data_IF_783803109106
#
_entry.id   IF_783803109106
#
_cell.length_a   1.000
_cell.length_b   1.000
_cell.length_c   1.000
_cell.angle_alpha   90.00
_cell.angle_beta   90.00
_cell.angle_gamma   90.00
#
_symmetry.space_group_name_H-M   'P 1'
#
loop_
_entity.id
_entity.type
_entity.pdbx_description
1 polymer ?
#
# COMPACT_ATOMS: atom_id res chain seq x y z
N UNK A 1 -5.52 2.17 6.13
CA UNK A 1 -6.40 1.46 5.58
C UNK A 1 -7.15 2.05 3.96
N UNK A 2 -7.59 3.48 4.27
CA UNK A 2 -7.80 4.13 2.93
C UNK A 2 -6.70 4.00 1.91
N UNK A 3 -5.75 4.56 2.16
CA UNK A 3 -4.49 4.08 0.97
C UNK A 3 -4.40 2.66 0.93
N UNK A 4 -4.36 1.44 1.29
CA UNK A 4 -4.46 0.65 1.35
C UNK A 4 -5.54 -0.22 -0.21
N UNK A 5 -6.92 0.30 -0.09
CA UNK A 5 -7.97 -0.58 -0.32
C UNK A 5 -7.77 0.25 -1.66
N UNK A 6 -7.64 1.41 -1.77
CA UNK A 6 -7.44 2.06 -3.25
C UNK A 6 -5.99 2.07 -3.80
N UNK A 7 -4.71 1.32 -3.26
CA UNK A 7 -3.49 0.93 -3.91
C UNK A 7 -3.42 -0.05 -4.17
N UNK A 8 -4.84 -0.80 -3.74
CA UNK A 8 -5.49 -2.25 -3.94
C UNK A 8 -6.17 -2.03 -6.02
N UNK A 9 -6.79 -0.86 -5.95
CA UNK A 9 -7.66 -0.76 -7.02
C UNK A 9 -6.93 0.40 -8.38
N UNK A 10 -6.06 0.67 -7.69
CA UNK A 10 -5.27 1.25 -8.97
C UNK A 10 -4.44 0.93 -9.97
N UNK A 11 -3.71 -0.15 -9.46
CA UNK A 11 -3.08 -1.23 -9.69
C UNK A 11 -3.32 -1.33 -11.29
N UNK A 12 -3.14 -0.95 -12.48
CA UNK A 12 -2.77 -0.32 -13.90
C UNK A 12 -1.39 -0.65 -14.67
N UNK A 13 -1.76 -0.85 -15.97
CA UNK A 13 -1.29 -0.98 -17.04
C UNK A 13 0.13 0.29 -17.27
N UNK A 14 1.18 -1.00 -17.51
CA UNK A 14 1.78 -0.27 -18.30
C UNK A 14 2.24 -1.15 -19.37
N UNK A 15 1.84 -0.35 -21.03
CA UNK A 15 1.83 -1.14 -22.05
C UNK A 15 2.94 -0.09 -23.31
N UNK A 16 4.23 0.04 -23.12
CA UNK A 16 4.59 1.16 -23.78
C UNK A 16 4.15 0.81 -26.05
N UNK A 17 4.06 1.66 -26.04
CA UNK A 17 3.68 1.61 -28.05
C UNK A 17 4.87 1.64 -28.89
N UNK A 18 5.37 0.36 -29.36
CA UNK A 18 6.12 0.10 -30.01
C UNK A 18 5.93 0.59 -31.17
N UNK A 19 6.01 1.75 -32.21
CA UNK A 19 5.46 2.15 -33.61
C UNK A 19 6.81 2.62 -34.58
N UNK A 20 7.31 1.24 -35.02
CA UNK A 20 8.71 1.65 -35.54
C UNK A 20 7.93 1.44 -37.32
N UNK A 21 7.67 2.49 -38.09
CA UNK A 21 7.37 2.10 -39.11
C UNK A 21 8.22 1.76 -40.36
N UNK A 22 8.53 1.00 -41.17
CA UNK A 22 9.54 0.78 -42.08
C UNK A 22 8.97 0.40 -43.64
N UNK A 23 9.13 1.00 -44.15
CA UNK A 23 8.55 0.93 -45.66
C UNK A 23 9.34 -0.11 -46.62
N UNK A 24 8.95 -1.78 -46.79
CA UNK A 24 9.44 -2.52 -47.57
C UNK A 24 8.36 -3.04 -48.46
N UNK A 25 8.50 -3.08 -49.53
CA UNK A 25 7.56 -3.76 -50.36
C UNK A 25 7.98 -5.64 -50.32
N UNK A 26 7.02 -6.73 -50.01
CA UNK A 26 7.50 -7.65 -50.97
C UNK A 26 5.65 -8.72 -50.18
N UNK A 27 5.44 -9.47 -51.34
CA UNK A 27 3.88 -10.08 -50.96
C UNK A 27 4.65 -11.39 -50.18
N UNK A 28 4.03 -11.47 -48.92
CA UNK A 28 4.18 -13.33 -48.20
C UNK A 28 3.17 -13.30 -47.12
N UNK A 29 2.63 -14.51 -46.73
CA UNK A 29 1.74 -14.47 -45.87
C UNK A 29 2.39 -14.77 -44.44
N UNK A 30 2.67 -13.85 -43.85
CA UNK A 30 3.28 -13.42 -42.43
C UNK A 30 2.04 -14.00 -41.56
N UNK A 31 2.39 -15.24 -40.91
CA UNK A 31 1.34 -15.13 -39.58
C UNK A 31 1.72 -14.08 -38.99
N UNK A 32 0.48 -13.06 -38.03
CA UNK A 32 0.73 -12.65 -37.19
C UNK A 32 0.69 -13.64 -35.82
N UNK A 33 2.14 -13.46 -35.50
CA UNK A 33 2.18 -13.67 -34.05
C UNK A 33 1.76 -13.28 -33.04
N UNK A 34 0.51 -13.00 -32.45
CA UNK A 34 0.01 -12.39 -31.30
C UNK A 34 1.32 -12.29 -30.34
N UNK A 35 1.83 -11.77 -30.43
CA UNK A 35 2.66 -11.16 -29.06
C UNK A 35 1.56 -10.55 -27.68
N UNK A 36 1.26 -11.43 -26.95
CA UNK A 36 1.02 -11.72 -25.39
C UNK A 36 1.72 -10.38 -24.87
N UNK A 37 0.69 -9.34 -24.43
CA UNK A 37 1.46 -8.18 -23.49
C UNK A 37 2.43 -8.77 -22.53
N UNK A 38 3.21 -7.96 -21.83
CA UNK A 38 4.32 -8.54 -20.94
C UNK A 38 3.37 -8.47 -19.79
N UNK A 39 3.58 -9.25 -18.98
CA UNK A 39 3.14 -9.18 -17.31
C UNK A 39 4.29 -8.31 -16.86
N UNK A 40 3.70 -6.85 -15.62
CA UNK A 40 4.56 -6.17 -14.85
C UNK A 40 3.93 -6.80 -13.66
N UNK A 41 4.35 -7.63 -12.65
CA UNK A 41 4.48 -8.16 -11.29
C UNK A 41 4.21 -6.94 -10.39
N UNK A 42 3.21 -6.47 -9.53
CA UNK A 42 3.39 -5.16 -8.64
C UNK A 42 3.46 -6.13 -7.09
N UNK A 43 4.23 -5.39 -6.45
CA UNK A 43 4.05 -5.54 -4.91
C UNK A 43 4.16 -4.27 -4.29
N UNK A 44 3.05 -4.47 -3.20
CA UNK A 44 2.56 -3.49 -2.38
C UNK A 44 3.45 -3.47 -1.02
N UNK A 45 3.94 -3.02 -0.51
CA UNK A 45 4.25 -2.84 0.83
C UNK A 45 3.68 -1.82 1.90
N UNK A 46 2.95 -2.25 2.55
CA UNK A 46 1.87 -1.63 3.04
C UNK A 46 2.21 -1.35 4.63
N UNK A 47 1.88 -0.46 5.46
CA UNK A 47 2.01 -0.03 6.87
C UNK A 47 0.27 -0.14 7.05
N UNK A 48 -0.16 -0.45 8.34
CA UNK A 48 -1.70 -0.52 8.75
C UNK A 48 -1.88 1.10 9.39
N UNK A 49 -2.42 1.37 9.21
CA UNK A 49 -3.06 2.66 9.47
C UNK A 49 -4.49 3.35 9.66
N UNK A 50 -4.29 4.15 10.40
CA UNK A 50 -5.87 4.35 10.93
C UNK A 50 -5.75 5.64 11.88
N UNK A 51 -7.21 7.05 11.85
CA UNK A 51 -8.11 6.66 13.35
C UNK A 51 -9.19 7.70 13.67
N UNK A 52 -10.54 7.57 14.40
CA UNK A 52 -11.66 7.70 15.09
C UNK A 52 -12.68 7.88 14.42
N UNK A 53 -13.93 7.52 15.35
CA UNK A 53 -15.20 7.18 15.15
C UNK A 53 -16.31 8.44 14.78
N UNK A 54 -17.87 8.16 14.71
CA UNK A 54 -19.07 7.94 15.77
C UNK A 54 -20.36 7.75 14.55
N UNK A 55 -21.58 7.12 15.61
CA UNK A 55 -22.86 7.33 14.84
C UNK A 55 -22.93 7.49 13.84
N UNK A 56 -23.36 6.40 12.93
CA UNK A 56 -25.16 6.67 12.11
C UNK A 56 -25.83 4.72 11.38
N UNK A 57 -26.63 4.56 11.66
CA UNK A 57 -26.82 3.57 11.12
C UNK A 57 -28.01 3.73 9.80
N UNK A 58 -26.93 3.09 8.53
CA UNK A 58 -28.15 3.42 7.33
C UNK A 58 -28.47 1.99 7.01
N UNK A 59 -29.78 2.33 6.53
CA UNK A 59 -31.05 1.55 6.36
C UNK A 59 -30.68 1.13 4.39
N UNK A 60 -30.45 0.14 3.80
CA UNK A 60 -30.10 -0.33 2.56
C UNK A 60 -31.41 -1.00 1.67
N UNK A 61 -31.80 -0.23 0.77
CA UNK A 61 -32.83 -1.12 -0.20
C UNK A 61 -32.29 -1.58 -1.51
N UNK A 62 -33.01 -1.80 -1.65
CA UNK A 62 -32.62 -3.02 -2.80
C UNK A 62 -32.26 -3.33 -4.19
N UNK A 63 -31.71 -4.47 -4.89
CA UNK A 63 -31.81 -5.09 -6.24
C UNK A 63 -31.31 -4.01 -7.46
N UNK A 64 -30.03 -5.40 -7.76
CA UNK A 64 -30.17 -5.06 -9.71
C UNK A 64 -29.70 -6.54 -9.44
N UNK A 65 -29.95 -7.29 -10.72
CA UNK A 65 -29.15 -8.74 -11.00
C UNK A 65 -27.89 -8.72 -11.86
N UNK A 66 -27.15 -9.94 -11.86
CA UNK A 66 -26.27 -10.66 -11.62
C UNK A 66 -25.92 -10.34 -13.08
N UNK A 67 -24.73 -10.23 -14.05
CA UNK A 67 -23.77 -10.63 -14.92
C UNK A 67 -22.80 -10.35 -15.04
N UNK A 68 -22.08 -12.08 -14.85
CA UNK A 68 -20.53 -12.72 -14.84
C UNK A 68 -19.70 -12.77 -16.09
N UNK A 69 -19.14 -11.74 -16.60
CA UNK A 69 -17.68 -12.08 -17.83
C UNK A 69 -16.76 -11.56 -16.94
N UNK A 70 -15.52 -12.71 -17.59
CA UNK A 70 -14.32 -12.31 -17.29
C UNK A 70 -13.84 -11.48 -17.67
N UNK A 71 -12.52 -10.26 -17.20
CA UNK A 71 -11.71 -9.38 -17.79
C UNK A 71 -10.34 -9.85 -17.43
N UNK A 72 -9.63 -11.17 -17.63
CA UNK A 72 -8.52 -11.54 -17.59
C UNK A 72 -7.13 -10.89 -17.92
N UNK A 73 -7.50 -9.68 -18.31
CA UNK A 73 -6.32 -8.86 -18.89
C UNK A 73 -5.98 -7.29 -18.08
N UNK A 74 -5.28 -7.42 -16.92
CA UNK A 74 -4.93 -6.25 -16.01
C UNK A 74 -3.74 -6.71 -15.79
N UNK A 75 -2.51 -5.76 -15.04
CA UNK A 75 -1.75 -6.02 -14.02
C UNK A 75 -2.77 -6.08 -12.68
N UNK A 76 -2.66 -7.31 -11.90
CA UNK A 76 -3.23 -7.29 -11.14
C UNK A 76 -2.03 -7.37 -9.36
N UNK A 77 -1.83 -6.96 -8.35
CA UNK A 77 -0.60 -6.77 -7.68
C UNK A 77 -0.45 -8.39 -6.92
N UNK A 78 0.88 -8.83 -7.66
CA UNK A 78 1.00 -10.21 -7.35
C UNK A 78 1.34 -10.75 -6.20
N UNK A 79 1.32 -9.84 -4.93
CA UNK A 79 1.12 -10.03 -3.38
C UNK A 79 1.48 -8.51 -2.93
N UNK A 80 1.36 -8.79 -1.60
CA UNK A 80 1.08 -8.04 -0.44
C UNK A 80 2.16 -8.17 1.06
N UNK A 81 2.86 -7.01 1.30
CA UNK A 81 4.10 -7.57 2.51
C UNK A 81 3.59 -6.77 3.68
N UNK A 82 2.85 -6.96 4.77
CA UNK A 82 2.97 -5.91 5.81
C UNK A 82 3.88 -5.82 6.94
N UNK A 83 4.29 -4.46 6.91
CA UNK A 83 5.55 -3.88 7.75
C UNK A 83 4.74 -4.14 9.06
N UNK A 84 5.37 -5.00 10.09
CA UNK A 84 4.70 -5.19 11.56
C UNK A 84 5.35 -4.57 12.23
N UNK A 85 6.56 -3.26 12.17
CA UNK A 85 7.12 -2.11 13.10
C UNK A 85 6.20 -0.80 12.35
N UNK A 86 5.13 -1.12 11.41
CA UNK A 86 4.38 0.07 11.11
C UNK A 86 3.50 1.00 12.27
N UNK A 87 2.29 1.36 11.82
CA UNK A 87 1.60 2.14 12.84
C UNK A 87 0.34 1.46 13.14
N UNK A 88 0.03 0.51 13.34
CA UNK A 88 -0.95 -0.55 13.68
C UNK A 88 -0.34 -1.85 13.80
N UNK A 89 -1.12 -2.45 14.10
CA UNK A 89 -1.04 -4.34 14.65
C UNK A 89 -0.74 -5.30 13.98
N UNK A 90 0.55 -5.94 14.12
CA UNK A 90 0.56 -7.61 13.24
C UNK A 90 -0.66 -7.95 12.78
N UNK A 91 -1.42 -8.09 14.12
CA UNK A 91 -2.74 -8.94 14.20
C UNK A 91 -3.78 -8.52 13.13
N UNK A 92 -3.91 -7.26 12.86
CA UNK A 92 -4.71 -6.25 12.27
C UNK A 92 -4.51 -6.93 10.40
N UNK A 93 -3.59 -7.50 10.15
CA UNK A 93 -4.04 -8.19 9.24
C UNK A 93 -5.23 -8.98 8.77
N UNK A 94 -6.11 -9.52 9.43
CA UNK A 94 -7.47 -9.45 9.46
C UNK A 94 -8.18 -8.66 8.13
N UNK A 95 -7.83 -7.09 8.85
CA UNK A 95 -8.78 -6.33 8.05
C UNK A 95 -8.26 -5.74 6.53
N UNK A 96 -7.26 -6.67 6.13
CA UNK A 96 -6.31 -6.77 4.71
C UNK A 96 -7.05 -7.54 4.22
N UNK A 97 -7.23 -8.90 4.84
CA UNK A 97 -8.31 -9.88 4.19
C UNK A 97 -9.60 -9.71 3.89
N UNK A 98 -10.06 -8.89 4.78
CA UNK A 98 -11.51 -8.31 5.22
C UNK A 98 -11.82 -7.36 3.73
N UNK A 99 -10.80 -6.71 3.17
CA UNK A 99 -10.86 -5.66 1.87
C UNK A 99 -10.64 -6.69 1.06
N UNK A 100 -10.03 -7.44 1.23
CA UNK A 100 -9.21 -8.78 -0.26
C UNK A 100 -10.79 -8.89 -0.66
N UNK A 101 -11.35 -9.99 0.36
CA UNK A 101 -12.70 -10.58 0.42
C UNK A 101 -13.92 -10.09 -0.30
N UNK A 102 -13.70 -8.47 0.21
CA UNK A 102 -14.97 -7.27 -0.24
C UNK A 102 -14.53 -7.17 -1.44
N UNK A 103 -13.10 -6.81 -2.34
CA UNK A 103 -13.01 -6.73 -3.60
C UNK A 103 -13.26 -8.14 -4.84
N UNK A 104 -13.16 -9.05 -3.87
CA UNK A 104 -13.08 -10.24 -4.20
C UNK A 104 -12.15 -10.92 -4.59
N UNK A 105 -11.18 -10.33 -3.71
CA UNK A 105 -9.72 -10.53 -4.38
C UNK A 105 -8.76 -11.62 -3.07
N UNK A 106 -9.33 -12.71 -2.80
CA UNK A 106 -8.79 -13.64 -2.06
C UNK A 106 -7.44 -14.45 -2.85
N UNK A 107 -7.46 -14.52 -3.92
CA UNK A 107 -6.41 -14.99 -4.86
C UNK A 107 -4.94 -14.26 -4.70
N UNK A 108 -4.89 -12.86 -3.81
CA UNK A 108 -4.00 -12.08 -3.85
C UNK A 108 -3.04 -12.16 -2.04
N UNK A 109 -1.98 -13.29 -2.21
CA UNK A 109 -1.13 -13.83 -1.21
C UNK A 109 -0.86 -12.53 -0.43
N UNK A 110 -0.74 -12.78 0.94
CA UNK A 110 -0.70 -11.56 2.19
C UNK A 110 0.55 -12.18 3.08
N UNK A 111 1.92 -11.65 3.03
CA UNK A 111 3.25 -11.51 3.65
C UNK A 111 2.86 -11.11 4.98
N UNK A 112 3.43 -11.76 6.22
CA UNK A 112 3.77 -10.62 7.05
C UNK A 112 5.27 -10.52 7.77
N UNK A 113 5.46 -9.15 7.87
CA UNK A 113 7.00 -8.65 7.96
C UNK A 113 7.79 -8.73 9.53
N UNK A 114 8.76 -8.76 9.71
CA UNK A 114 9.23 -8.49 10.47
C UNK A 114 8.40 -7.37 11.81
N UNK A 115 8.72 -7.65 12.75
CA UNK A 115 7.47 -6.73 13.82
C UNK A 115 8.45 -5.86 14.52
N UNK A 116 10.20 -5.73 14.05
CA UNK A 116 10.37 -4.89 14.65
C UNK A 116 11.48 -4.27 13.43
N UNK A 117 11.94 -3.15 13.56
CA UNK A 117 13.16 -2.57 12.95
C UNK A 117 14.53 -3.52 12.63
N UNK A 118 15.31 -3.55 11.12
CA UNK A 118 16.38 -4.27 11.21
C UNK A 118 17.38 -4.17 12.67
N UNK A 119 18.22 -4.80 12.90
CA UNK A 119 19.31 -5.15 13.65
C UNK A 119 18.60 -4.49 15.58
N UNK A 120 17.54 -4.20 15.62
CA UNK A 120 16.70 -3.92 16.87
C UNK A 120 16.78 -5.08 18.23
N UNK A 121 17.44 -5.10 18.64
CA UNK A 121 17.58 -5.93 19.87
C UNK A 121 16.13 -5.90 20.81
N UNK A 122 15.96 -4.84 21.08
CA UNK A 122 14.69 -4.80 21.93
C UNK A 122 13.32 -5.38 21.75
N UNK A 123 12.09 -5.52 21.57
CA UNK A 123 11.35 -5.97 21.36
C UNK A 123 10.25 -5.23 20.47
N UNK A 124 11.14 -4.42 19.53
CA UNK A 124 10.38 -3.32 18.88
C UNK A 124 10.75 -1.62 19.15
N UNK A 125 10.60 -1.89 20.40
CA UNK A 125 9.77 -0.45 21.39
C UNK A 125 10.19 1.01 20.56
N UNK A 126 11.84 0.65 20.22
CA UNK A 126 12.69 1.95 20.23
C UNK A 126 12.11 2.77 19.28
N UNK A 127 11.72 2.66 17.83
CA UNK A 127 11.39 3.71 17.12
C UNK A 127 9.21 3.64 17.51
N UNK A 128 8.99 2.34 17.52
CA UNK A 128 7.31 1.90 17.19
C UNK A 128 6.50 3.01 18.13
N UNK A 129 7.64 3.08 19.41
CA UNK A 129 7.01 4.58 20.80
C UNK A 129 6.89 5.66 20.00
N UNK A 130 6.73 6.07 18.67
CA UNK A 130 6.88 7.43 18.57
C UNK A 130 5.70 7.24 17.64
N UNK A 131 4.74 6.26 17.79
CA UNK A 131 3.25 6.28 17.17
C UNK A 131 2.23 6.36 17.83
N UNK A 132 1.69 8.03 17.89
CA UNK A 132 0.58 8.19 18.91
C UNK A 132 -0.17 7.20 19.35
N UNK A 133 -0.16 7.02 20.83
CA UNK A 133 -1.27 6.16 21.22
C UNK A 133 -2.69 7.17 21.00
N UNK A 134 -3.97 6.20 20.51
CA UNK A 134 -4.88 7.04 20.39
C UNK A 134 -6.25 6.77 21.95
N UNK A 135 -7.06 7.97 22.33
CA UNK A 135 -7.93 7.79 22.80
C UNK A 135 -8.20 6.24 23.17
N UNK A 136 -8.30 5.74 23.31
CA UNK A 136 -8.93 4.35 23.48
C UNK A 136 -7.84 2.83 23.33
N UNK A 137 -6.65 3.39 23.49
CA UNK A 137 -5.76 1.96 23.31
C UNK A 137 -5.46 1.33 22.16
N UNK A 138 -5.05 0.51 22.18
CA UNK A 138 -4.65 -0.29 21.08
C UNK A 138 -5.40 -1.69 20.44
N UNK A 139 -6.73 -1.79 21.04
CA UNK A 139 -7.38 -2.71 20.27
C UNK A 139 -8.28 -2.20 19.56
N UNK A 140 -8.91 -1.16 19.58
CA UNK A 140 -9.43 0.04 18.84
C UNK A 140 -9.22 0.77 17.79
N UNK A 141 -7.69 0.93 18.28
CA UNK A 141 -6.64 1.27 17.07
C UNK A 141 -6.47 0.52 16.19
N UNK A 142 -6.87 -0.88 15.93
CA UNK A 142 -6.60 -2.29 15.70
C UNK A 142 -7.99 -2.74 14.81
N UNK A 143 -8.89 -1.67 14.19
CA UNK A 143 -10.08 -2.06 14.53
C UNK A 143 -11.21 -1.28 13.47
N UNK A 144 -10.16 -0.42 12.96
CA UNK A 144 -10.95 1.18 12.13
C UNK A 144 -12.32 1.60 12.74
N UNK A 145 -12.72 1.90 14.23
CA UNK A 145 -13.20 2.15 15.24
C UNK A 145 -14.45 1.12 14.69
N UNK A 146 -13.64 -0.21 14.39
CA UNK A 146 -14.91 -0.79 14.40
C UNK A 146 -16.00 -0.71 12.60
N UNK A 147 -15.42 0.24 11.91
CA UNK A 147 -16.03 0.50 10.67
C UNK A 147 -15.03 -0.35 10.20
N UNK A 148 -13.93 -1.73 10.37
CA UNK A 148 -13.71 -3.10 10.25
C UNK A 148 -15.26 -3.87 10.83
N UNK A 149 -15.65 -3.78 11.59
CA UNK A 149 -17.09 -4.67 11.63
C UNK A 149 -17.70 -4.51 11.03
N UNK A 150 -18.16 -3.68 9.82
CA UNK A 150 -18.91 -3.18 8.93
C UNK A 150 -18.44 -3.69 7.51
N UNK A 151 -17.55 -4.24 7.12
CA UNK A 151 -16.53 -5.24 6.21
C UNK A 151 -17.11 -6.63 6.31
N UNK A 152 -17.19 -7.20 4.93
CA UNK A 152 -17.54 -8.77 5.00
C UNK A 152 -16.10 -9.04 5.27
N UNK A 153 -16.76 -10.09 6.69
CA UNK A 153 -15.67 -11.11 7.27
C UNK A 153 -14.94 -12.04 6.41
N UNK A 154 -13.48 -12.09 5.88
CA UNK A 154 -12.76 -12.64 4.96
C UNK A 154 -12.62 -14.30 6.26
N UNK A 155 -12.71 -15.71 4.96
CA UNK A 155 -12.37 -16.99 5.40
C UNK A 155 -10.96 -16.54 5.71
N UNK A 156 -10.10 -16.26 5.55
CA UNK A 156 -8.62 -15.72 5.71
C UNK A 156 -8.34 -14.87 7.37
N UNK A 157 -7.55 -15.39 8.08
CA UNK A 157 -7.41 -14.52 9.47
C UNK A 157 -6.46 -14.85 9.67
N UNK A 158 -5.63 -14.13 10.29
CA UNK A 158 -3.96 -13.79 11.55
C UNK A 158 -4.33 -15.05 12.14
N UNK A 159 -2.88 -16.10 12.36
CA UNK A 159 -2.76 -16.57 13.18
C UNK A 159 -1.17 -16.39 13.68
N UNK A 160 -1.18 -16.34 14.95
CA UNK A 160 0.02 -15.96 15.34
C UNK A 160 1.38 -16.67 15.64
N UNK A 161 2.37 -16.57 15.26
CA UNK A 161 3.63 -17.26 15.31
C UNK A 161 4.10 -17.84 16.09
N UNK A 162 3.57 -17.75 17.64
CA UNK A 162 4.08 -18.13 18.67
C UNK A 162 3.57 -18.83 19.38
N UNK A 163 2.18 -19.39 18.90
CA UNK A 163 0.86 -19.87 19.29
C UNK A 163 1.13 -21.48 19.89
N UNK A 164 2.63 -21.71 19.78
CA UNK A 164 3.28 -23.16 20.28
C UNK A 164 2.85 -23.34 21.76
N UNK A 165 4.03 -22.28 22.03
CA UNK A 165 4.14 -22.11 23.64
C UNK A 165 2.82 -22.03 25.03
N UNK A 166 1.47 -21.73 24.41
CA UNK A 166 0.10 -21.64 25.19
C UNK A 166 -0.67 -22.35 24.58
N UNK A 167 -0.30 -24.02 23.81
CA UNK A 167 -1.61 -24.88 23.36
C UNK A 167 -2.37 -24.29 22.51
N UNK A 168 -2.06 -23.11 21.74
CA UNK A 168 -3.27 -23.17 20.48
C UNK A 168 -2.97 -24.28 19.53
N UNK A 169 -3.91 -24.71 18.96
CA UNK A 169 -3.88 -25.98 17.99
C UNK A 169 -3.38 -25.40 16.88
N UNK A 170 -2.01 -25.63 16.32
CA UNK A 170 -0.93 -26.10 15.79
C UNK A 170 -1.81 -27.06 14.66
N UNK A 171 -2.95 -27.13 13.57
CA UNK A 171 -2.67 -27.79 12.62
C UNK A 171 -1.33 -28.02 11.80
N UNK A 172 -0.43 -28.16 12.28
CA UNK A 172 1.19 -28.66 11.67
C UNK A 172 1.03 -29.56 10.35
N UNK A 173 -0.19 -30.04 10.46
CA UNK A 173 -0.63 -30.64 8.95
C UNK A 173 -0.99 -30.39 7.96
N UNK A 174 -1.64 -28.64 8.32
CA UNK A 174 -2.11 -28.03 7.25
C UNK A 174 -1.36 -26.84 7.14
N UNK A 175 -0.18 -26.93 6.88
CA UNK A 175 0.73 -25.44 6.88
C UNK A 175 0.26 -24.19 5.73
N UNK A 176 -0.46 -24.24 4.74
CA UNK A 176 -1.78 -23.30 4.20
C UNK A 176 -2.35 -22.56 4.85
N UNK A 177 -3.03 -23.44 6.09
CA UNK A 177 -3.42 -22.53 7.06
C UNK A 177 -2.98 -21.34 8.07
N UNK A 178 -1.91 -21.13 8.23
CA UNK A 178 -0.72 -20.13 8.80
C UNK A 178 -1.08 -18.93 8.06
N UNK A 179 -0.31 -17.76 8.93
CA UNK A 179 0.02 -16.50 8.33
C UNK A 179 1.38 -16.61 7.57
N UNK A 180 0.95 -16.38 6.13
CA UNK A 180 2.28 -16.57 5.44
C UNK A 180 3.31 -15.24 6.08
N UNK A 181 4.53 -15.57 5.40
CA UNK A 181 5.37 -14.64 5.99
C UNK A 181 5.79 -14.12 4.90
N UNK A 182 6.38 -12.80 5.03
CA UNK A 182 6.93 -11.54 3.81
C UNK A 182 7.88 -12.00 2.84
N UNK A 183 8.88 -13.03 3.33
CA UNK A 183 9.57 -13.36 2.32
C UNK A 183 9.51 -14.93 1.82
N UNK A 184 8.15 -15.72 2.43
CA UNK A 184 7.72 -17.00 1.65
C UNK A 184 6.60 -16.15 0.22
N UNK A 185 6.30 -15.08 0.38
CA UNK A 185 5.42 -14.68 -0.37
C UNK A 185 5.82 -14.09 -1.46
N UNK A 186 6.95 -13.25 -1.36
CA UNK A 186 8.32 -12.82 -1.80
C UNK A 186 8.70 -13.89 -2.66
N UNK A 187 9.04 -14.78 -2.13
CA UNK A 187 9.87 -16.36 -3.12
C UNK A 187 8.75 -16.85 -3.53
N UNK A 188 7.42 -16.63 -3.80
CA UNK A 188 6.33 -17.16 -4.51
C UNK A 188 6.33 -16.43 -5.95
N UNK A 189 6.26 -14.95 -5.48
CA UNK A 189 6.21 -14.03 -6.76
C UNK A 189 7.73 -14.45 -7.23
N UNK A 190 8.78 -14.39 -6.88
CA UNK A 190 9.71 -14.12 -7.38
C UNK A 190 10.45 -15.87 -8.57
N UNK A 191 9.68 -16.58 -8.11
CA UNK A 191 9.50 -18.34 -8.73
C UNK A 191 8.73 -17.97 -9.88
N UNK A 192 7.32 -17.60 -9.58
CA UNK A 192 6.52 -17.59 -10.37
C UNK A 192 6.28 -16.61 -11.73
N UNK A 193 7.24 -15.50 -11.28
CA UNK A 193 7.85 -14.41 -12.54
C UNK A 193 8.94 -15.00 -13.34
N UNK A 194 8.78 -15.14 -14.44
CA UNK A 194 9.91 -15.25 -15.06
C UNK A 194 10.85 -14.73 -15.48
N UNK A 195 12.25 -14.81 -16.12
CA UNK A 195 13.62 -13.67 -15.91
C UNK A 195 13.13 -12.72 -17.08
N UNK A 196 12.11 -12.75 -18.25
CA UNK A 196 11.44 -11.79 -18.58
C UNK A 196 10.63 -10.63 -17.71
N UNK A 197 9.64 -11.37 -16.98
CA UNK A 197 8.89 -10.76 -16.02
C UNK A 197 9.48 -9.80 -15.01
N UNK A 198 9.43 -8.19 -14.55
CA UNK A 198 10.08 -8.05 -13.65
C UNK A 198 9.01 -7.46 -12.65
N UNK A 199 9.30 -7.01 -11.36
CA UNK A 199 8.66 -6.56 -10.56
C UNK A 199 8.59 -5.31 -9.87
N UNK A 200 7.51 -4.51 -10.36
CA UNK A 200 7.51 -3.23 -10.06
C UNK A 200 7.45 -3.05 -8.01
N UNK A 201 7.68 -2.52 -7.72
CA UNK A 201 7.39 -2.43 -5.30
C UNK A 201 6.78 -0.85 -5.48
N UNK A 202 5.83 -0.99 -4.49
CA UNK A 202 5.47 0.40 -3.93
C UNK A 202 5.51 0.08 -2.54
N UNK A 203 6.09 0.71 -1.83
CA UNK A 203 5.87 0.87 -0.23
C UNK A 203 5.63 1.90 0.33
N UNK A 204 5.01 2.10 1.11
CA UNK A 204 4.06 3.17 1.90
C UNK A 204 4.37 3.24 3.29
N UNK A 205 5.17 2.57 3.67
CA UNK A 205 5.72 1.99 5.13
C UNK A 205 6.98 1.86 5.44
N UNK A 206 7.41 1.23 6.68
CA UNK A 206 9.17 1.19 7.39
C UNK A 206 9.71 0.22 5.74
N UNK A 207 10.45 0.34 5.70
CA UNK A 207 11.29 -0.35 4.57
C UNK A 207 11.86 -1.66 4.87
N UNK A 208 11.52 -2.33 5.95
CA UNK A 208 11.96 -3.51 6.66
C UNK A 208 11.76 -4.29 5.62
N UNK A 209 10.79 -4.83 5.36
CA UNK A 209 10.40 -5.90 4.04
C UNK A 209 11.46 -5.98 3.01
N UNK A 210 11.62 -5.01 2.80
CA UNK A 210 12.45 -4.65 1.26
C UNK A 210 13.94 -4.79 1.60
N UNK A 211 14.53 -4.16 2.79
CA UNK A 211 15.70 -4.25 3.35
C UNK A 211 16.08 -5.84 3.62
N UNK A 212 14.95 -6.70 4.20
CA UNK A 212 14.73 -8.06 4.71
C UNK A 212 15.23 -8.93 2.81
N UNK A 213 14.45 -8.81 2.44
CA UNK A 213 14.45 -9.07 1.10
C UNK A 213 16.05 -9.07 0.06
N UNK A 214 16.56 -7.78 0.21
CA UNK A 214 17.66 -7.44 -0.54
C UNK A 214 19.04 -7.99 0.31
N UNK A 215 18.83 -8.42 1.67
CA UNK A 215 19.75 -9.30 2.55
C UNK A 215 19.42 -10.65 2.55
N UNK A 216 18.15 -10.88 1.89
CA UNK A 216 18.18 -12.31 2.03
C UNK A 216 18.28 -13.10 0.68
N UNK A 217 18.03 -12.39 -0.55
CA UNK A 217 17.86 -13.22 -1.74
C UNK A 217 18.71 -11.91 -2.04
N UNK A 218 20.25 -12.35 -2.46
CA UNK A 218 20.98 -11.72 -3.59
C UNK A 218 20.85 -11.68 -4.84
N UNK A 219 19.13 -12.06 -5.52
CA UNK A 219 19.04 -12.03 -6.53
C UNK A 219 17.96 -11.04 -6.52
N UNK A 220 17.42 -10.83 -6.01
CA UNK A 220 16.37 -9.82 -6.08
C UNK A 220 16.08 -8.70 -6.86
N UNK A 221 17.26 -8.00 -6.76
CA UNK A 221 17.64 -6.72 -7.80
C UNK A 221 17.52 -7.15 -8.93
N UNK A 222 17.72 -8.39 -9.22
CA UNK A 222 17.50 -8.79 -10.92
C UNK A 222 16.03 -8.74 -11.54
N UNK A 223 15.26 -9.38 -9.84
CA UNK A 223 13.75 -9.08 -10.32
C UNK A 223 13.00 -8.08 -10.25
N UNK A 224 13.31 -7.14 -9.36
CA UNK A 224 12.72 -5.76 -9.11
C UNK A 224 13.24 -5.01 -10.61
N UNK A 225 12.19 -4.46 -10.77
CA UNK A 225 12.11 -3.16 -11.98
C UNK A 225 12.80 -2.43 -11.52
N UNK A 226 11.52 -1.60 -10.44
CA UNK A 226 11.40 0.06 -9.99
C UNK A 226 11.10 -0.08 -8.59
N UNK A 227 11.26 0.66 -7.75
CA UNK A 227 10.88 0.85 -6.19
C UNK A 227 10.09 2.29 -6.12
N UNK A 228 9.05 2.63 -5.98
CA UNK A 228 8.12 3.79 -5.23
C UNK A 228 7.97 3.68 -3.99
N UNK A 229 8.79 4.46 -3.66
CA UNK A 229 8.90 5.15 -2.23
C UNK A 229 8.13 6.30 -1.79
N UNK A 230 7.13 5.66 -0.88
CA UNK A 230 6.36 6.89 -0.34
C UNK A 230 7.10 7.25 1.06
N UNK A 231 7.59 8.43 1.66
CA UNK A 231 8.39 8.61 2.67
C UNK A 231 9.45 9.35 2.17
N UNK A 232 9.90 9.63 3.08
CA UNK A 232 11.56 10.42 3.11
C UNK A 232 10.95 12.07 3.51
N UNK A 233 11.79 12.62 3.92
CA UNK A 233 11.33 14.50 4.28
C UNK A 233 13.12 14.93 3.20
N UNK A 234 13.24 15.21 2.44
CA UNK A 234 14.85 15.54 1.93
C UNK A 234 15.14 16.94 2.85
N UNK A 235 15.86 16.96 3.48
CA UNK A 235 16.58 18.61 3.64
C UNK A 235 16.75 18.80 2.99
N UNK A 236 16.70 20.01 2.18
CA UNK A 236 17.24 20.65 1.05
C UNK A 236 17.05 22.43 1.68
N UNK A 237 17.21 23.30 0.85
CA UNK A 237 17.42 24.99 1.29
C UNK A 237 16.19 25.12 2.07
N UNK A 238 14.92 24.78 1.63
CA UNK A 238 13.94 25.13 1.67
C UNK A 238 13.42 24.65 3.44
N UNK A 239 14.72 23.36 3.87
CA UNK A 239 14.27 23.03 5.02
C UNK A 239 13.31 22.55 5.84
N UNK A 240 11.89 22.01 5.17
CA UNK A 240 11.18 22.08 5.79
C UNK A 240 10.94 20.68 6.85
N UNK A 241 10.17 21.00 7.89
CA UNK A 241 10.28 19.93 8.88
C UNK A 241 9.41 18.43 8.56
N UNK A 242 9.94 17.56 8.79
CA UNK A 242 9.35 16.15 9.36
C UNK A 242 8.19 16.06 9.42
N UNK A 243 7.81 14.77 9.59
CA UNK A 243 6.56 14.52 10.39
C UNK A 243 6.02 13.76 11.81
N UNK A 244 8.04 13.47 12.14
CA UNK A 244 7.63 13.07 13.26
C UNK A 244 8.11 13.69 14.63
N UNK A 245 6.33 14.26 14.50
CA UNK A 245 6.23 14.67 15.37
C UNK A 245 6.11 14.41 17.18
N UNK A 246 6.18 13.69 17.58
CA UNK A 246 6.13 12.93 18.56
C UNK A 246 7.66 12.87 18.89
N UNK A 247 8.39 12.80 18.39
CA UNK A 247 9.94 13.00 18.73
C UNK A 247 10.99 14.31 18.50
N UNK A 248 10.83 15.21 19.18
CA UNK A 248 10.89 16.61 19.43
C UNK A 248 12.20 17.13 19.04
N UNK A 249 13.33 16.07 19.51
CA UNK A 249 14.51 15.98 19.10
C UNK A 249 14.66 15.64 17.49
N UNK A 250 13.89 15.18 16.75
CA UNK A 250 14.35 14.87 15.61
C UNK A 250 13.14 15.89 14.39
N UNK A 251 13.81 16.88 14.28
CA UNK A 251 12.29 17.91 13.31
C UNK A 251 12.29 17.56 12.29
N UNK A 252 13.13 16.44 11.65
CA UNK A 252 13.53 16.44 9.77
C UNK A 252 13.10 15.26 9.42
N UNK A 253 13.07 14.13 10.26
CA UNK A 253 12.82 12.80 9.73
C UNK A 253 11.24 12.79 9.28
N UNK A 254 11.12 11.80 8.39
CA UNK A 254 9.96 11.23 8.02
C UNK A 254 9.31 9.81 8.60
N UNK A 255 8.60 9.74 9.47
CA UNK A 255 8.01 8.45 9.83
C UNK A 255 8.04 7.14 9.32
N UNK A 256 7.89 7.03 7.92
CA UNK A 256 8.33 5.80 7.38
C UNK A 256 9.81 5.34 7.54
N UNK A 257 10.81 6.75 7.09
CA UNK A 257 11.79 6.63 7.32
C UNK A 257 12.73 6.50 8.54
N UNK A 258 12.09 6.82 9.75
CA UNK A 258 12.45 6.84 11.19
C UNK A 258 12.07 5.29 11.71
N UNK A 259 10.60 5.39 11.31
CA UNK A 259 10.58 3.85 12.04
C UNK A 259 11.04 2.30 12.11
N UNK A 260 12.33 2.71 10.41
CA UNK A 260 13.27 1.77 10.41
C UNK A 260 14.62 2.78 9.64
N UNK A 261 15.14 2.67 10.11
CA UNK A 261 16.27 3.99 9.64
C UNK A 261 17.43 2.92 9.17
N UNK A 262 17.65 2.18 9.59
CA UNK A 262 18.50 0.93 9.12
C UNK A 262 18.28 0.20 7.86
N UNK A 263 16.68 0.13 7.31
CA UNK A 263 15.89 -0.12 6.19
C UNK A 263 16.27 0.63 5.73
N UNK A 264 15.90 1.85 5.78
CA UNK A 264 15.88 3.08 5.42
C UNK A 264 17.31 3.09 4.42
N UNK A 265 18.15 3.42 4.83
CA UNK A 265 19.11 3.15 4.16
C UNK A 265 19.64 2.53 3.93
N UNK A 266 19.55 0.90 4.06
CA UNK A 266 20.08 0.05 3.08
C UNK A 266 19.13 0.07 1.48
N UNK A 267 17.85 0.09 1.66
CA UNK A 267 17.14 0.39 0.56
C UNK A 267 17.53 1.65 -0.35
N UNK A 268 17.71 2.76 0.49
CA UNK A 268 17.99 4.38 -0.79
C UNK A 268 19.70 4.40 -0.58
N UNK A 269 20.23 3.77 -0.45
CA UNK A 269 21.96 3.38 -0.68
C UNK A 269 21.99 2.35 -1.67
N UNK A 270 21.02 1.34 -1.40
CA UNK A 270 21.16 0.19 -2.77
C UNK A 270 21.57 0.94 -4.34
N UNK A 271 21.31 -0.28 -5.10
CA UNK A 271 21.67 -0.05 -6.63
C UNK A 271 20.04 -0.11 -7.35
N UNK A 272 18.80 -0.04 -6.70
CA UNK A 272 17.58 -0.11 -7.28
C UNK A 272 17.04 0.85 -7.98
N UNK A 273 16.00 0.95 -9.12
CA UNK A 273 15.47 2.69 -9.71
C UNK A 273 15.14 2.64 -8.78
N UNK A 274 14.85 4.12 -7.65
CA UNK A 274 14.15 4.09 -6.83
C UNK A 274 13.47 5.34 -7.20
N UNK A 275 11.93 5.98 -7.19
CA UNK A 275 11.53 7.02 -7.14
C UNK A 275 10.84 7.04 -6.18
N UNK A 276 11.22 8.28 -5.46
CA UNK A 276 10.95 8.74 -4.06
C UNK A 276 9.85 9.79 -3.98
N UNK A 277 8.54 9.73 -3.99
CA UNK A 277 7.51 10.13 -3.25
C UNK A 277 7.33 11.27 -1.73
N UNK A 278 7.63 12.04 -1.97
CA UNK A 278 8.74 12.84 -0.95
C UNK A 278 7.38 13.73 0.19
N UNK A 279 7.84 13.68 1.21
CA UNK A 279 6.91 14.51 2.63
C UNK A 279 6.24 15.76 1.89
N UNK A 280 6.85 16.51 1.20
CA UNK A 280 6.83 17.56 0.48
C UNK A 280 5.73 17.54 -0.48
N UNK A 281 5.55 16.38 -1.61
CA UNK A 281 4.62 16.42 -2.56
C UNK A 281 3.65 15.85 -2.04
N UNK A 282 3.75 14.66 -0.75
CA UNK A 282 2.81 13.96 0.31
C UNK A 282 2.04 15.48 0.42
N UNK A 283 2.19 16.53 0.80
CA UNK A 283 1.61 17.41 1.85
C UNK A 283 0.53 18.54 1.01
N UNK A 284 1.26 18.52 -0.42
CA UNK A 284 0.08 19.06 -1.53
C UNK A 284 -1.23 18.38 -1.94
N UNK A 285 -1.06 17.14 -1.05
CA UNK A 285 -2.62 16.26 -1.41
C UNK A 285 -3.58 16.05 -0.37
N UNK A 286 -3.45 16.21 0.53
CA UNK A 286 -3.97 16.21 1.73
C UNK A 286 -5.22 16.73 2.12
N UNK A 287 -6.09 17.38 0.79
CA UNK A 287 -7.29 18.38 1.09
C UNK A 287 -8.58 16.94 1.11
N UNK A 288 -8.51 16.93 2.74
CA UNK A 288 -10.25 15.98 2.79
C UNK A 288 -11.31 16.60 1.99
N UNK A 289 -11.20 18.02 2.26
CA UNK A 289 -12.64 18.60 1.39
C UNK A 289 -12.20 17.99 -0.21
N UNK A 290 -11.27 18.48 -1.11
CA UNK A 290 -11.18 18.30 -2.11
C UNK A 290 -11.26 16.60 -2.63
N UNK A 291 -11.10 15.87 -2.23
CA UNK A 291 -10.94 14.43 -1.88
C UNK A 291 -12.49 13.72 -1.97
N UNK A 292 -13.45 14.07 -1.08
CA UNK A 292 -14.96 14.23 -0.93
C UNK A 292 -15.67 14.81 -1.82
N UNK A 293 -15.23 15.50 -1.92
CA UNK A 293 -15.78 16.36 -3.39
C UNK A 293 -15.69 16.23 -4.90
N UNK A 294 -14.59 15.25 -4.78
CA UNK A 294 -14.77 14.41 -6.12
C UNK A 294 -14.85 13.23 -6.11
N UNK A 295 -15.21 12.43 -4.77
CA UNK A 295 -15.91 11.11 -4.91
C UNK A 295 -17.53 11.26 -5.11
N UNK A 296 -17.59 12.80 -4.28
CA UNK A 296 -19.36 12.94 -4.68
C UNK A 296 -19.23 13.33 -5.83
N UNK A 297 -18.84 13.04 -7.16
CA UNK A 297 -18.71 13.11 -8.40
C UNK A 297 -18.64 11.81 -9.19
N UNK A 298 -17.79 11.05 -8.26
CA UNK A 298 -17.45 9.54 -9.23
C UNK A 298 -19.07 8.72 -8.85
N UNK A 299 -19.07 7.69 -9.69
CA UNK A 299 -20.04 6.73 -9.36
C UNK A 299 -19.83 5.90 -8.35
N UNK A 300 -21.20 5.80 -7.70
CA UNK A 300 -21.19 4.94 -6.21
C UNK A 300 -21.06 3.56 -6.47
N UNK A 301 -19.82 2.90 -6.51
CA UNK A 301 -19.28 1.74 -6.42
C UNK A 301 -18.99 1.23 -4.89
N UNK A 302 -19.08 -0.15 -4.28
CA UNK A 302 -19.03 -0.26 -3.05
C UNK A 302 -17.94 0.25 -2.49
N UNK A 303 -17.20 0.18 -3.08
CA UNK A 303 -15.47 0.84 -3.37
C UNK A 303 -15.14 2.23 -2.86
N UNK A 304 -15.92 2.94 -3.53
CA UNK A 304 -16.13 4.72 -3.95
C UNK A 304 -16.83 4.95 -2.45
N UNK A 305 -17.90 4.17 -1.98
CA UNK A 305 -19.00 3.74 -0.81
C UNK A 305 -17.84 4.37 0.22
N UNK A 306 -17.52 3.09 0.64
CA UNK A 306 -16.96 2.85 1.43
C UNK A 306 -15.26 3.66 2.04
N UNK A 307 -14.79 3.83 0.77
CA UNK A 307 -13.59 5.21 0.52
C UNK A 307 -14.49 6.47 1.53
N UNK A 308 -15.30 6.66 0.54
CA UNK A 308 -16.10 8.63 1.13
C UNK A 308 -16.81 8.00 2.51
N UNK A 309 -17.12 7.10 3.00
CA UNK A 309 -17.57 7.15 4.49
C UNK A 309 -16.40 7.01 5.51
N UNK A 310 -15.35 5.99 4.86
CA UNK A 310 -14.14 6.25 5.23
C UNK A 310 -13.34 7.41 5.45
N UNK A 311 -12.92 8.75 4.67
CA UNK A 311 -12.60 10.01 4.33
C UNK A 311 -13.50 10.58 5.46
N UNK A 312 -14.59 10.20 5.53
CA UNK A 312 -15.58 11.54 5.60
C UNK A 312 -16.05 11.30 6.92
N UNK A 313 -15.45 9.89 7.62
CA UNK A 313 -15.45 9.67 9.29
C UNK A 313 -13.58 10.50 9.38
N UNK A 314 -12.39 10.24 9.06
CA UNK A 314 -11.36 11.36 9.70
C UNK A 314 -11.50 12.38 9.18
N UNK A 315 -12.01 12.85 8.59
CA UNK A 315 -12.40 14.62 8.52
C UNK A 315 -12.95 14.51 9.97
N UNK A 316 -13.92 13.95 10.14
CA UNK A 316 -14.40 14.75 11.03
C UNK A 316 -13.88 14.83 12.23
N UNK A 317 -12.93 14.36 12.64
CA UNK A 317 -12.48 14.03 13.69
C UNK A 317 -10.75 14.52 14.13
N UNK A 318 -10.16 14.80 12.63
CA UNK A 318 -9.35 15.71 12.86
C UNK A 318 -9.88 17.31 13.25
N UNK A 319 -10.85 16.95 12.73
CA UNK A 319 -12.02 18.56 13.71
C UNK A 319 -12.29 18.58 15.00
N UNK A 320 -12.92 17.05 15.26
CA UNK A 320 -13.22 17.50 16.39
C UNK A 320 -12.24 16.79 17.64
N UNK A 321 -11.25 16.41 17.74
CA UNK A 321 -10.49 15.71 18.39
C UNK A 321 -8.69 16.01 17.80
N UNK A 322 -8.40 16.91 18.89
CA UNK A 322 -6.77 17.48 19.11
C UNK A 322 -6.12 16.57 19.20
N UNK A 323 -6.29 15.11 19.63
CA UNK A 323 -5.14 13.65 19.27
C UNK A 323 -4.80 13.40 17.53
N UNK A 324 -5.83 13.55 17.21
CA UNK A 324 -6.51 12.98 15.85
C UNK A 324 -6.05 14.23 14.52
N UNK A 325 -5.47 15.52 14.88
CA UNK A 325 -4.95 16.93 14.06
C UNK A 325 -4.42 15.87 13.09
N UNK A 326 -3.27 14.95 12.72
CA UNK A 326 -2.12 14.34 12.03
C UNK A 326 -3.23 13.31 10.79
N UNK A 327 -4.36 13.34 10.66
CA UNK A 327 -5.45 12.50 9.90
C UNK A 327 -5.21 12.54 8.37
N UNK A 328 -4.87 13.91 8.22
CA UNK A 328 -4.35 14.07 6.32
C UNK A 328 -3.28 13.67 6.21
N UNK A 329 -2.08 13.57 7.19
CA UNK A 329 -1.27 13.00 6.46
C UNK A 329 -1.42 11.46 5.89
N UNK A 330 -2.09 10.75 6.30
CA UNK A 330 -2.66 9.40 5.55
C UNK A 330 -3.06 9.63 4.53
N UNK A 331 -3.95 10.63 4.15
CA UNK A 331 -4.03 11.13 2.77
C UNK A 331 -2.81 11.37 1.50
N UNK A 332 -1.82 11.52 1.88
CA UNK A 332 -0.56 11.96 1.41
C UNK A 332 -0.10 10.29 1.19
N UNK A 333 -0.23 9.14 1.77
CA UNK A 333 -0.16 7.77 1.36
C UNK A 333 -0.56 6.98 0.73
N UNK A 334 -1.63 7.74 0.08
CA UNK A 334 -2.49 7.55 -1.47
C UNK A 334 -1.41 7.67 -2.33
N UNK A 335 -0.96 8.96 -2.63
CA UNK A 335 -0.36 9.00 -3.53
C UNK A 335 0.32 8.51 -4.61
N UNK A 336 1.61 7.48 -3.60
CA UNK A 336 2.43 6.83 -4.44
C UNK A 336 1.41 5.47 -5.37
N UNK A 337 0.11 5.17 -4.67
CA UNK A 337 -0.10 4.17 -5.96
C UNK A 337 -1.13 5.30 -6.50
N UNK A 338 -1.65 6.49 -6.82
CA UNK A 338 -2.09 7.21 -8.26
C UNK A 338 -1.13 7.48 -9.15
N UNK A 339 0.15 7.88 -8.41
CA UNK A 339 1.44 8.01 -8.73
C UNK A 339 2.11 7.03 -9.44
N UNK A 340 1.58 5.76 -9.13
CA UNK A 340 2.11 4.67 -9.95
C UNK A 340 1.55 4.06 -10.95
N UNK A 341 0.09 4.63 -11.41
CA UNK A 341 -1.10 4.38 -11.84
C UNK A 341 -1.56 4.95 -12.84
N UNK A 342 -1.28 6.21 -12.95
CA UNK A 342 -1.32 7.17 -13.92
C UNK A 342 -0.55 8.24 -13.77
N UNK A 343 0.77 8.36 -14.45
CA UNK A 343 1.77 9.98 -14.60
C UNK A 343 1.07 10.32 -15.30
N UNK A 344 0.41 10.45 -16.74
CA UNK A 344 0.43 10.73 -17.74
C UNK A 344 -0.37 12.32 -17.54
N UNK A 345 -1.38 12.34 -17.04
CA UNK A 345 -2.47 13.27 -16.30
C UNK A 345 -2.36 13.99 -15.04
N UNK A 346 -1.00 13.50 -14.30
CA UNK A 346 -0.40 14.33 -12.98
C UNK A 346 0.38 15.31 -13.40
N UNK A 347 1.03 15.68 -14.51
CA UNK A 347 2.04 16.69 -15.18
C UNK A 347 3.01 17.07 -14.15
N UNK A 348 3.37 15.30 -13.87
CA UNK A 348 4.81 15.11 -12.79
C UNK A 348 5.89 16.02 -12.99
N UNK A 349 6.43 17.16 -11.80
CA UNK A 349 8.16 17.81 -11.78
C UNK A 349 8.81 16.62 -11.20
N UNK A 350 9.79 16.19 -11.84
CA UNK A 350 10.87 14.77 -11.75
C UNK A 350 11.95 15.79 -11.49
N UNK A 351 12.56 15.12 -10.40
CA UNK A 351 14.41 15.72 -10.51
C UNK A 351 15.19 14.63 -9.88
N UNK A 352 16.22 14.29 -10.24
CA UNK A 352 17.32 13.71 -10.08
C UNK A 352 18.15 14.19 -8.39
N UNK A 353 17.89 13.74 -7.44
CA UNK A 353 18.99 14.05 -6.27
C UNK A 353 19.81 13.09 -5.67
N UNK A 354 21.31 13.21 -5.35
CA UNK A 354 22.11 12.50 -5.01
C UNK A 354 21.45 12.02 -3.43
N UNK A 355 21.02 11.53 -2.37
CA UNK A 355 20.69 11.62 -1.26
C UNK A 355 21.65 9.79 -0.32
N UNK A 356 21.15 10.73 1.59
CA UNK A 356 21.53 9.67 2.07
C UNK A 356 20.79 9.80 3.20
N UNK A 357 20.53 8.33 3.74
CA UNK A 357 20.18 8.38 5.12
C UNK A 357 20.93 8.24 6.50
N UNK A 358 20.47 9.11 7.68
CA UNK A 358 20.76 9.57 8.83
C UNK A 358 20.88 8.08 9.60
N UNK A 359 21.43 7.30 10.80
CA UNK A 359 21.33 6.47 11.45
C UNK A 359 22.10 6.78 12.69
N UNK A 360 21.93 6.48 13.90
CA UNK A 360 22.85 6.00 14.88
C UNK A 360 22.63 7.39 16.21
N UNK A 361 21.83 7.62 15.84
CA UNK A 361 21.03 8.40 17.26
C UNK A 361 19.79 9.30 16.74
N UNK A 362 18.67 8.93 17.85
CA UNK A 362 17.40 9.48 17.52
C UNK A 362 16.81 10.74 17.19
N UNK A 363 17.61 11.80 17.74
CA UNK A 363 17.74 13.14 16.63
C UNK A 363 17.37 13.00 15.56
N UNK A 364 18.25 12.00 14.76
CA UNK A 364 18.95 12.24 13.10
C UNK A 364 18.61 10.84 12.61
N UNK A 365 18.15 9.81 13.50
CA UNK A 365 17.72 8.87 12.84
C UNK A 365 16.49 8.68 11.80
N UNK A 366 16.53 8.16 10.48
CA UNK A 366 15.41 8.21 9.49
C UNK A 366 15.55 10.06 8.38
N UNK A 367 16.68 11.18 8.99
CA UNK A 367 16.72 12.29 7.92
C UNK A 367 17.45 11.62 6.81
N UNK A 368 16.44 12.60 5.56
CA UNK A 368 17.22 12.40 4.68
C UNK A 368 18.01 13.77 4.34
N UNK A 369 18.81 13.72 3.54
CA UNK A 369 19.81 14.25 3.08
C UNK A 369 20.22 14.62 1.86
N UNK A 370 20.56 15.58 1.25
CA UNK A 370 21.52 15.70 -0.17
C UNK A 370 23.10 15.72 0.37
N UNK A 371 23.08 14.50 -0.51
CA UNK A 371 25.09 14.61 -0.55
C UNK A 371 25.39 14.22 -1.69
N UNK A 372 26.10 15.33 -1.99
CA UNK A 372 27.00 15.36 -3.42
C UNK A 372 27.66 14.32 -3.68
N UNK A 373 28.93 13.88 -2.50
CA UNK A 373 30.08 13.32 -2.57
C UNK A 373 29.49 12.03 -2.31
N UNK A 374 28.88 11.28 -1.66
CA UNK A 374 28.26 9.95 -1.20
C UNK A 374 27.09 9.34 -1.64
N UNK A 375 25.85 10.25 -1.31
CA UNK A 375 24.18 10.37 -1.52
C UNK A 375 24.13 9.39 -3.02
N UNK A 376 23.31 8.62 -2.82
CA UNK A 376 22.99 7.68 -3.87
C UNK A 376 21.96 8.48 -5.11
N UNK A 377 21.67 8.54 -5.89
CA UNK A 377 21.16 9.38 -7.22
C UNK A 377 19.73 8.31 -7.04
N UNK A 378 18.93 8.89 -6.72
CA UNK A 378 17.05 8.46 -6.73
C UNK A 378 16.47 9.68 -7.90
N UNK A 379 15.53 9.09 -8.55
CA UNK A 379 14.16 9.97 -9.07
C UNK A 379 13.61 10.36 -7.73
N UNK A 380 13.00 12.09 -7.44
CA UNK A 380 12.40 12.52 -6.74
C UNK A 380 11.27 12.82 -7.33
N UNK A 381 9.50 12.39 -7.07
CA UNK A 381 8.54 13.75 -7.37
C UNK A 381 8.09 14.72 -6.46
N UNK A 382 8.49 15.83 -7.27
CA UNK A 382 8.86 17.51 -6.58
C UNK A 382 7.72 18.30 -6.85
N UNK A 383 6.48 17.99 -7.09
CA UNK A 383 5.42 18.28 -7.61
C UNK A 383 4.31 17.89 -8.90
N UNK A 384 3.06 17.53 -8.92
CA UNK A 384 2.20 17.55 -9.81
C UNK A 384 1.22 18.34 -9.88
N UNK A 385 0.33 17.99 -10.61
CA UNK A 385 -1.72 18.72 -10.45
C UNK A 385 -2.47 18.12 -9.72
N UNK A 386 -2.63 19.46 -8.51
CA UNK A 386 -3.32 18.85 -7.66
C UNK A 386 -4.89 18.47 -7.53
N UNK A 387 -5.60 18.47 -8.49
CA UNK A 387 -6.93 18.54 -9.12
C UNK A 387 -6.93 17.24 -9.99
N UNK A 388 -5.91 17.17 -11.06
CA UNK A 388 -5.87 16.27 -11.88
C UNK A 388 -5.58 15.18 -11.04
N UNK A 389 -5.15 14.85 -9.76
CA UNK A 389 -4.62 14.03 -8.76
C UNK A 389 -6.23 13.43 -8.00
N UNK A 390 -6.86 14.19 -7.37
CA UNK A 390 -8.19 14.15 -7.03
C UNK A 390 -9.29 13.99 -7.74
N UNK A 391 -9.12 13.98 -8.99
CA UNK A 391 -10.04 13.55 -10.06
C UNK A 391 -9.60 12.25 -10.72
N UNK A 392 -8.33 12.25 -10.71
CA UNK A 392 -7.81 10.78 -11.08
C UNK A 392 -8.20 9.40 -10.00
N UNK A 393 -8.06 10.35 -8.69
CA UNK A 393 -8.35 9.26 -7.55
C UNK A 393 -9.82 8.44 -7.39
N UNK A 394 -10.97 9.61 -7.87
CA UNK A 394 -12.26 9.47 -7.58
C UNK A 394 -12.62 8.73 -8.82
N UNK A 395 -12.14 8.64 -9.80
CA UNK A 395 -12.09 8.13 -10.88
C UNK A 395 -11.53 6.45 -11.19
N UNK A 396 -10.73 6.39 -10.70
CA UNK A 396 -10.50 4.70 -10.23
C UNK A 396 -11.65 3.76 -9.60
N UNK A 397 -12.10 5.21 -8.24
CA UNK A 397 -12.39 4.16 -7.39
C UNK A 397 -13.89 4.11 -8.05
N UNK A 398 -14.79 4.88 -8.36
CA UNK A 398 -15.65 5.58 -9.56
C UNK A 398 -15.94 4.27 -10.51
N UNK A 399 -14.94 3.16 -10.45
CA UNK A 399 -14.85 2.69 -12.02
C UNK A 399 -15.91 1.30 -12.10
N UNK A 400 -16.81 1.04 -12.30
CA UNK A 400 -17.67 0.39 -12.36
C UNK A 400 -17.13 -1.05 -13.40
N UNK A 401 -15.96 -1.06 -14.07
CA UNK A 401 -15.24 -2.13 -14.81
C UNK A 401 -13.91 -2.57 -13.92
N UNK A 402 -13.82 -2.02 -13.01
CA UNK A 402 -12.61 -2.36 -11.84
C UNK A 402 -13.39 -2.44 -10.21
N UNK A 403 -14.62 -2.10 -9.86
CA UNK A 403 -15.25 -2.35 -9.07
C UNK A 403 -15.99 -3.99 -8.84
N UNK A 404 -15.73 -4.40 -7.56
CA UNK A 404 -15.96 -5.99 -7.45
C UNK A 404 -17.37 -6.36 -7.76
N UNK A 405 -17.87 -7.00 -8.40
CA UNK A 405 -18.75 -7.85 -8.24
C UNK A 405 -19.45 -8.90 -7.57
N UNK A 406 -19.70 -7.47 -6.38
CA UNK A 406 -20.19 -8.34 -5.21
C UNK A 406 -21.79 -8.48 -5.04
N UNK A 407 -21.69 -10.32 -6.16
CA UNK A 407 -22.99 -10.77 -5.72
C UNK A 407 -23.55 -10.25 -4.08
N UNK A 408 -24.61 -9.99 -4.18
CA UNK A 408 -25.53 -8.75 -3.25
C UNK A 408 -24.92 -9.55 -1.57
N UNK A 409 -24.58 -8.72 -0.54
CA UNK A 409 -24.30 -8.83 0.87
C UNK A 409 -25.08 -10.06 0.87
N UNK A 410 -26.36 -10.09 0.96
CA UNK A 410 -27.01 -11.33 1.08
C UNK A 410 -27.29 -12.48 0.55
N UNK A 411 -26.45 -12.43 -0.81
CA UNK A 411 -26.12 -13.56 -1.73
C UNK A 411 -24.95 -14.28 -0.71
N UNK A 412 -24.31 -13.04 -0.55
CA UNK A 412 -22.72 -13.79 0.18
C UNK A 412 -23.13 -14.54 1.16
N UNK A 413 -23.89 -13.69 2.06
CA UNK A 413 -24.31 -14.25 3.28
C UNK A 413 -25.59 -15.40 2.97
N UNK A 414 -26.27 -15.74 2.14
CA UNK A 414 -26.64 -16.78 1.81
C UNK A 414 -26.17 -18.37 1.50
N UNK A 415 -24.67 -17.75 0.84
CA UNK A 415 -23.88 -18.65 0.68
C UNK A 415 -22.74 -19.39 1.67
N UNK A 416 -22.37 -18.15 2.18
CA UNK A 416 -21.86 -18.89 3.94
C UNK A 416 -22.73 -19.89 4.76
N UNK A 417 -24.22 -19.22 4.69
CA UNK A 417 -25.32 -19.66 5.78
C UNK A 417 -25.71 -20.86 4.88
N UNK A 418 -24.81 -21.23 3.52
CA UNK A 418 -25.69 -23.05 2.97
C UNK A 418 -24.35 -23.91 3.33
N UNK A 419 -24.72 -25.20 4.12
CA UNK A 419 -23.31 -25.96 4.35
C UNK A 419 -22.89 -26.28 3.22
N UNK A 420 -21.93 -26.66 3.35
CA UNK A 420 -21.04 -27.57 2.08
C UNK A 420 -21.81 -28.86 1.93
N UNK A 421 -21.88 -29.02 0.61
CA UNK A 421 -22.68 -30.43 0.63
C UNK A 421 -21.32 -31.62 0.58
N UNK A 422 -21.14 -32.07 1.41
CA UNK A 422 -20.22 -33.06 1.52
C UNK A 422 -20.24 -34.18 0.48
N UNK A 423 -19.33 -34.19 -0.70
CA UNK A 423 -19.14 -35.11 -2.17
C UNK A 423 -18.05 -36.47 -1.64
#
# INVERSE_FOLDING_TARGET
MASFAVQLEMVSSSAAPSSSFTRGKDYGVSKVVSKKPRREAQVVIAPLMERVATEAEPEFEDDVPLVRSRIKSRPDPSGILISGNGWANPATIDIIYDVLHMMGRDDIPVGLGSLTALESPSLGCKFVNAIPHGSGGHIDSDTLFGFARNLPRSPRSYTAQNSVEYGAPRNTDHPELRQQLALEVWKSISRDANASEKITILTNGPLTNLANILLSDKNATSFIQKVYIVGGNIIDDEKLEGNVFTVPSNKFAEFNMFLDPLAAKTVVESNLDITLISLKVQRKVTSFQAILQNLQLSCGTPESIFVHQLLSLLQRLQKKHRQYHHMDVFLGEILGAVFMSDQSHLSPVIKAKKIAVSIGNVSIDGQTTVDERNGKPVIVLDSLDTEAYYSIFAKFLGNKTQSAVVGSFDEQKKKWSTPDKCH
#
